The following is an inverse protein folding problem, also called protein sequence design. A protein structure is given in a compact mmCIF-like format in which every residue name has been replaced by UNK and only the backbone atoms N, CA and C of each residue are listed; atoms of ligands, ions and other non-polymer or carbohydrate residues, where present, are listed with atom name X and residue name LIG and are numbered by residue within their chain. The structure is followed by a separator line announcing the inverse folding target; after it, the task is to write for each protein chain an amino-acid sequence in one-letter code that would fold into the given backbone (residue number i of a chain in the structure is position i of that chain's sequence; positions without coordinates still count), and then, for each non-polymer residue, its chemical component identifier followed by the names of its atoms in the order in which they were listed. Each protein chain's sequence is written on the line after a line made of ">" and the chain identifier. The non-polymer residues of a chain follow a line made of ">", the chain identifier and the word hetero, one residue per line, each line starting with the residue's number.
data_IF_908839863212
#
_entry.id   IF_908839863212
#
_cell.length_a   1.000
_cell.length_b   1.000
_cell.length_c   1.000
_cell.angle_alpha   90.00
_cell.angle_beta   90.00
_cell.angle_gamma   90.00
#
_symmetry.space_group_name_H-M   'P 1'
#
loop_
_entity.id
_entity.type
_entity.pdbx_description
1 polymer ?
#
# COMPACT_ATOMS: atom_id res chain seq x y z
N UNK A 1 -13.97 -27.34 -59.83
CA UNK A 1 -15.01 -26.84 -58.93
C UNK A 1 -13.95 -25.93 -58.34
N UNK A 2 -14.23 -24.64 -58.39
CA UNK A 2 -13.39 -23.46 -57.69
C UNK A 2 -14.04 -23.49 -56.26
N UNK A 3 -13.50 -23.41 -55.17
CA UNK A 3 -14.23 -22.66 -54.28
C UNK A 3 -12.70 -21.71 -53.49
N UNK A 4 -13.05 -20.41 -54.04
CA UNK A 4 -12.57 -19.25 -53.50
C UNK A 4 -12.95 -18.86 -52.25
N UNK A 5 -12.52 -18.80 -51.54
CA UNK A 5 -12.68 -18.44 -50.25
C UNK A 5 -12.68 -17.24 -49.40
N UNK A 6 -13.28 -15.99 -49.96
CA UNK A 6 -13.29 -14.66 -50.04
C UNK A 6 -13.59 -14.53 -48.71
N UNK A 7 -12.75 -14.65 -47.60
CA UNK A 7 -12.62 -14.26 -45.91
C UNK A 7 -12.70 -12.35 -46.18
N UNK A 8 -14.44 -12.34 -46.08
CA UNK A 8 -14.63 -10.75 -45.71
C UNK A 8 -13.50 -10.06 -44.88
N UNK A 9 -13.06 -9.17 -45.60
CA UNK A 9 -12.89 -7.98 -44.99
C UNK A 9 -14.36 -7.25 -44.56
N UNK A 10 -15.07 -7.69 -43.34
CA UNK A 10 -16.01 -6.92 -42.69
C UNK A 10 -15.34 -6.16 -41.28
N UNK A 11 -15.93 -4.77 -41.44
CA UNK A 11 -15.18 -3.90 -40.41
C UNK A 11 -13.97 -2.89 -40.19
N UNK A 12 -13.46 -2.96 -41.40
CA UNK A 12 -12.90 -1.16 -41.28
C UNK A 12 -13.85 -0.24 -41.69
N UNK A 13 -14.61 0.63 -41.02
CA UNK A 13 -14.50 1.94 -41.45
C UNK A 13 -15.70 2.27 -40.15
N UNK A 14 -15.78 1.79 -39.01
CA UNK A 14 -16.41 2.72 -38.02
C UNK A 14 -15.17 2.80 -36.83
N UNK A 15 -13.86 2.59 -36.53
CA UNK A 15 -13.11 2.25 -35.71
C UNK A 15 -12.17 3.03 -35.40
N UNK A 16 -12.13 4.17 -36.11
CA UNK A 16 -10.98 5.51 -35.55
C UNK A 16 -11.26 6.01 -34.61
N UNK A 17 -12.23 6.43 -34.13
CA UNK A 17 -12.63 7.15 -32.92
C UNK A 17 -12.54 6.00 -31.38
N UNK A 18 -13.42 4.55 -31.54
CA UNK A 18 -13.16 4.10 -30.41
C UNK A 18 -11.81 3.37 -30.51
N UNK A 19 -10.92 3.13 -31.55
CA UNK A 19 -9.12 2.49 -31.04
C UNK A 19 -8.55 3.90 -30.64
N UNK A 20 -8.93 5.14 -31.20
CA UNK A 20 -7.85 6.39 -30.67
C UNK A 20 -8.08 6.71 -29.05
N UNK A 21 -9.65 6.20 -29.02
CA UNK A 21 -10.19 6.52 -27.81
C UNK A 21 -9.60 5.49 -26.55
N UNK A 22 -9.42 3.67 -27.27
CA UNK A 22 -9.12 2.75 -26.37
C UNK A 22 -7.36 3.29 -26.39
N UNK A 23 -6.69 3.69 -27.36
CA UNK A 23 -4.99 3.81 -27.35
C UNK A 23 -4.87 4.98 -26.26
N UNK A 24 -5.89 6.29 -26.36
CA UNK A 24 -5.21 7.21 -25.43
C UNK A 24 -5.56 6.30 -24.10
N UNK A 25 -6.69 5.73 -23.80
CA UNK A 25 -7.27 5.33 -22.52
C UNK A 25 -5.84 4.44 -21.78
N UNK A 26 -5.26 3.19 -22.82
CA UNK A 26 -3.86 2.19 -22.12
C UNK A 26 -3.12 3.49 -22.16
N UNK A 27 -3.00 4.33 -22.92
CA UNK A 27 -1.40 5.49 -22.12
C UNK A 27 -1.48 5.98 -21.56
N UNK A 28 -2.88 6.80 -20.87
CA UNK A 28 -2.70 7.28 -20.06
C UNK A 28 -3.23 5.94 -18.60
N UNK A 29 -3.57 4.81 -18.48
CA UNK A 29 -3.28 3.99 -17.37
C UNK A 29 -1.85 3.38 -17.49
N UNK A 30 -1.11 3.42 -18.23
CA UNK A 30 0.15 3.11 -18.33
C UNK A 30 0.82 4.15 -17.88
N UNK A 31 0.78 5.46 -18.06
CA UNK A 31 1.71 6.53 -17.21
C UNK A 31 0.94 6.65 -16.01
N UNK A 32 -0.21 6.49 -15.37
CA UNK A 32 -0.71 6.38 -13.67
C UNK A 32 0.00 5.18 -13.13
N UNK A 33 0.08 4.08 -14.13
CA UNK A 33 0.88 3.18 -13.10
C UNK A 33 2.27 3.36 -12.99
N UNK A 34 2.99 4.25 -14.14
CA UNK A 34 4.51 4.34 -14.05
C UNK A 34 4.80 5.57 -12.62
N UNK A 35 3.80 6.57 -12.59
CA UNK A 35 3.62 7.48 -11.51
C UNK A 35 3.17 6.77 -9.94
N UNK A 36 2.53 5.94 -10.23
CA UNK A 36 2.46 5.17 -8.95
C UNK A 36 3.32 4.16 -8.21
N UNK A 37 4.14 3.58 -9.28
CA UNK A 37 5.60 2.92 -9.10
C UNK A 37 7.10 3.70 -8.59
N UNK A 38 6.83 4.68 -9.49
CA UNK A 38 7.79 6.21 -8.91
C UNK A 38 7.21 6.76 -7.68
N UNK A 39 6.32 6.67 -7.60
CA UNK A 39 5.95 7.34 -5.82
C UNK A 39 6.07 6.24 -4.65
N UNK A 40 5.59 5.15 -4.79
CA UNK A 40 5.99 4.25 -3.61
C UNK A 40 7.49 4.26 -3.09
N UNK A 41 8.21 3.78 -4.71
CA UNK A 41 9.47 3.56 -4.58
C UNK A 41 10.57 4.34 -3.84
N UNK A 42 9.76 6.04 -3.55
CA UNK A 42 10.42 6.70 -2.81
C UNK A 42 9.99 6.74 -1.50
N UNK A 43 9.04 6.15 -1.01
CA UNK A 43 8.49 5.70 0.67
C UNK A 43 7.33 5.33 0.52
N UNK A 44 6.86 4.98 2.05
CA UNK A 44 5.98 4.71 2.22
C UNK A 44 5.03 6.01 3.43
N UNK A 45 5.09 6.58 3.13
CA UNK A 45 4.53 8.09 3.78
C UNK A 45 3.61 8.40 3.55
N UNK A 46 2.51 8.78 4.27
CA UNK A 46 1.27 9.66 3.56
C UNK A 46 1.19 10.30 2.94
N UNK A 47 2.37 10.95 2.32
CA UNK A 47 2.67 11.97 1.23
C UNK A 47 3.62 12.68 2.19
N UNK A 48 3.97 13.48 1.13
CA UNK A 48 5.53 14.55 1.47
C UNK A 48 5.72 15.03 2.45
N UNK A 49 4.36 15.36 2.74
CA UNK A 49 4.12 16.32 4.37
C UNK A 49 3.83 15.51 5.59
N UNK A 50 3.81 14.40 5.60
CA UNK A 50 3.28 13.33 6.79
C UNK A 50 4.90 12.79 6.96
N UNK A 51 5.24 12.35 8.13
CA UNK A 51 6.06 11.23 8.59
C UNK A 51 5.48 10.18 9.00
N UNK A 52 4.37 9.94 9.05
CA UNK A 52 3.73 8.68 9.21
C UNK A 52 3.46 7.39 8.47
N UNK A 53 3.96 6.31 8.94
CA UNK A 53 3.67 5.24 7.77
C UNK A 53 2.52 4.87 8.26
N UNK A 54 1.58 4.77 7.61
CA UNK A 54 0.34 4.04 7.74
C UNK A 54 -0.39 2.49 7.32
N UNK A 55 -0.64 1.51 8.42
CA UNK A 55 -0.88 0.09 7.98
C UNK A 55 -1.53 -0.02 6.75
N UNK A 56 -2.91 1.01 6.76
CA UNK A 56 -4.10 0.95 5.77
C UNK A 56 -3.18 0.88 4.13
N UNK A 57 -2.78 2.57 4.15
CA UNK A 57 -1.81 2.67 2.96
C UNK A 57 -1.11 1.36 2.78
N UNK A 58 -0.52 1.13 3.59
CA UNK A 58 0.59 -0.09 3.67
C UNK A 58 -0.01 -1.12 2.82
N UNK A 59 -0.62 -1.68 3.58
CA UNK A 59 -1.63 -2.64 2.83
C UNK A 59 -2.38 -2.25 1.69
N UNK A 60 -2.45 -1.34 0.96
CA UNK A 60 -3.18 -1.32 -0.36
C UNK A 60 -2.23 -1.26 -1.00
N UNK A 61 -1.14 -0.51 -1.55
CA UNK A 61 0.13 -0.88 -2.19
C UNK A 61 1.17 -1.80 -1.84
N UNK A 62 0.92 -2.86 -1.01
CA UNK A 62 1.96 -3.81 -1.09
C UNK A 62 2.48 -4.53 -2.26
N UNK A 63 1.99 -5.10 -3.01
CA UNK A 63 1.95 -5.22 -4.05
C UNK A 63 3.20 -4.76 -4.87
N UNK A 64 2.78 -3.54 -5.00
CA UNK A 64 3.61 -2.41 -5.60
C UNK A 64 4.60 -2.13 -4.85
N UNK A 65 4.64 -1.74 -3.42
CA UNK A 65 6.38 -1.97 -2.73
C UNK A 65 7.04 -3.00 -3.03
N UNK A 66 6.32 -4.06 -2.93
CA UNK A 66 7.08 -5.57 -3.17
C UNK A 66 7.74 -5.44 -4.48
N UNK A 67 7.16 -5.15 -5.40
CA UNK A 67 7.58 -4.75 -6.93
C UNK A 67 9.07 -3.62 -7.23
N UNK A 68 8.62 -2.68 -6.19
CA UNK A 68 9.80 -1.57 -6.70
C UNK A 68 10.64 -1.26 -5.38
N UNK A 69 10.61 -1.73 -4.44
CA UNK A 69 11.05 -1.71 -3.11
C UNK A 69 11.96 -2.90 -2.58
N UNK A 70 13.54 -2.77 -2.00
CA UNK A 70 13.83 -3.89 -1.12
C UNK A 70 13.02 -4.73 -0.28
N UNK A 71 12.93 -5.89 -0.38
CA UNK A 71 12.68 -6.75 0.66
C UNK A 71 12.97 -6.13 2.03
N UNK A 72 14.40 -5.70 2.31
CA UNK A 72 14.65 -5.59 3.59
C UNK A 72 13.84 -4.26 4.33
N UNK A 73 13.54 -3.09 3.37
CA UNK A 73 12.68 -2.29 3.37
C UNK A 73 11.24 -2.34 4.14
N UNK A 74 10.89 -3.38 3.27
CA UNK A 74 8.91 -3.37 3.26
C UNK A 74 9.28 -4.65 4.77
N UNK A 75 10.26 -5.27 5.12
CA UNK A 75 10.10 -6.03 6.44
C UNK A 75 10.70 -5.47 7.44
N UNK A 76 11.31 -4.33 7.35
CA UNK A 76 11.36 -3.05 8.70
C UNK A 76 10.59 -2.84 9.00
N UNK A 77 9.34 -2.18 7.53
CA UNK A 77 7.95 -1.59 8.00
C UNK A 77 7.22 -2.77 8.63
N UNK A 78 7.15 -3.46 8.31
CA UNK A 78 6.51 -4.61 9.13
C UNK A 78 7.01 -5.38 10.35
N UNK A 79 7.83 -5.36 10.51
CA UNK A 79 8.37 -5.62 12.04
C UNK A 79 8.16 -4.27 13.48
N UNK A 80 8.11 -3.23 12.61
CA UNK A 80 7.85 -1.90 13.35
C UNK A 80 6.32 -2.19 13.81
N UNK A 81 5.97 -2.25 13.11
CA UNK A 81 3.81 -2.89 13.18
C UNK A 81 3.95 -3.38 14.32
N UNK A 82 4.54 -4.73 14.40
CA UNK A 82 5.20 -6.08 15.30
C UNK A 82 5.23 -5.35 16.56
N UNK A 83 6.41 -4.97 16.49
CA UNK A 83 7.39 -4.63 17.75
C UNK A 83 6.38 -3.43 18.12
N UNK A 84 5.23 -2.99 17.91
CA UNK A 84 4.65 -1.84 18.58
C UNK A 84 2.80 -2.49 18.84
N UNK A 85 2.58 -3.90 18.71
CA UNK A 85 1.50 -4.50 18.98
C UNK A 85 0.99 -4.72 20.55
N UNK A 86 0.13 -4.24 20.83
CA UNK A 86 0.03 -4.33 22.23
C UNK A 86 -0.75 -5.86 22.76
N UNK A 87 -0.32 -5.78 24.13
CA UNK A 87 -0.46 -7.06 24.81
C UNK A 87 -1.90 -7.95 24.55
N UNK A 88 -2.79 -7.04 24.41
CA UNK A 88 -4.11 -7.58 23.61
C UNK A 88 -4.23 -7.79 22.36
N UNK A 89 -3.47 -7.76 21.80
CA UNK A 89 -3.29 -8.04 20.05
C UNK A 89 -3.44 -7.00 19.16
N UNK A 90 -3.57 -5.46 19.91
CA UNK A 90 -4.27 -4.68 19.05
C UNK A 90 -2.75 -3.95 18.17
N UNK A 91 -2.91 -3.75 17.04
CA UNK A 91 -2.00 -3.07 16.32
C UNK A 91 -2.28 -1.56 15.73
N UNK A 92 -1.43 -0.61 15.54
CA UNK A 92 -0.94 0.64 15.63
C UNK A 92 -1.52 1.17 14.32
N UNK A 93 -2.32 1.89 14.03
CA UNK A 93 -2.68 2.47 12.48
C UNK A 93 -1.78 3.19 11.96
N UNK A 94 -0.56 4.12 12.78
CA UNK A 94 0.22 4.46 11.95
C UNK A 94 1.75 5.23 13.02
N UNK A 95 2.58 4.52 12.58
CA UNK A 95 4.12 5.23 13.11
C UNK A 95 4.91 6.47 12.56
N UNK A 96 5.74 6.85 13.43
CA UNK A 96 6.46 7.87 12.57
C UNK A 96 7.82 8.13 13.43
N UNK A 97 8.70 8.48 13.18
CA UNK A 97 10.40 8.34 13.62
C UNK A 97 10.57 9.93 14.63
N UNK A 98 10.80 9.81 15.66
CA UNK A 98 11.20 10.57 16.56
C UNK A 98 12.66 11.27 16.49
N UNK A 99 12.48 12.26 16.39
CA UNK A 99 11.56 13.73 17.24
C UNK A 99 10.39 14.61 16.27
N UNK A 100 9.82 14.10 15.22
CA UNK A 100 9.38 14.79 13.87
C UNK A 100 8.07 15.39 15.08
N UNK A 101 8.02 16.40 14.46
CA UNK A 101 6.63 17.08 15.72
C UNK A 101 5.45 17.07 14.56
N UNK A 102 4.60 15.94 14.98
CA UNK A 102 2.88 16.31 13.89
C UNK A 102 2.24 17.12 14.47
N UNK A 103 2.36 18.38 13.61
CA UNK A 103 1.57 18.95 14.05
C UNK A 103 -0.05 18.70 14.07
N UNK A 104 -0.11 17.16 14.78
CA UNK A 104 -1.62 17.02 15.14
C UNK A 104 -1.28 15.91 16.59
N UNK A 105 -2.03 16.27 17.81
CA UNK A 105 -1.60 15.93 18.79
C UNK A 105 -2.55 14.74 19.25
N UNK A 106 -1.37 13.36 18.46
CA UNK A 106 -2.10 12.42 19.03
C UNK A 106 -1.00 11.77 20.63
N UNK A 107 -2.07 11.07 21.07
CA UNK A 107 -1.95 10.35 22.33
C UNK A 107 -0.78 9.20 21.75
N UNK A 108 0.46 9.60 22.13
CA UNK A 108 1.66 8.24 21.53
C UNK A 108 1.73 7.21 22.27
N UNK A 109 1.86 6.48 21.44
CA UNK A 109 2.74 4.59 22.31
C UNK A 109 3.84 5.01 21.84
N UNK A 110 4.70 4.16 22.76
CA UNK A 110 6.10 4.24 23.16
C UNK A 110 6.20 2.41 23.10
N UNK A 111 7.51 1.84 22.60
CA UNK A 111 7.71 0.78 23.04
C UNK A 111 9.67 0.52 23.03
N UNK A 112 9.70 -0.21 24.14
CA UNK A 112 11.34 -0.55 24.11
C UNK A 112 12.18 -1.31 22.67
N UNK A 113 11.12 -1.89 22.23
CA UNK A 113 11.36 -2.23 20.83
C UNK A 113 11.94 -1.78 19.84
N UNK A 114 11.16 -0.80 19.51
CA UNK A 114 11.52 0.38 18.87
C UNK A 114 11.28 1.87 19.11
N UNK A 115 12.28 1.89 20.16
CA UNK A 115 12.81 3.07 20.50
C UNK A 115 12.93 4.48 19.96
N UNK A 116 13.12 4.48 18.55
CA UNK A 116 13.17 5.60 17.40
C UNK A 116 11.88 6.26 16.89
N UNK A 117 10.74 5.51 16.96
CA UNK A 117 9.50 5.70 16.47
C UNK A 117 8.25 5.92 17.81
N UNK A 118 7.43 7.07 17.19
CA UNK A 118 6.47 6.83 18.23
C UNK A 118 5.22 5.84 17.16
N UNK A 119 4.41 5.81 18.25
CA UNK A 119 2.71 4.84 17.41
C UNK A 119 1.75 5.74 17.57
N UNK A 120 0.78 5.50 16.92
CA UNK A 120 -0.76 6.03 17.18
C UNK A 120 -1.55 5.36 16.59
N UNK A 121 -2.49 5.27 17.68
CA UNK A 121 -3.86 4.70 17.09
C UNK A 121 -5.68 5.53 17.36
N UNK A 122 -6.00 5.21 16.17
CA UNK A 122 -7.34 6.10 16.03
C UNK A 122 -8.55 5.67 17.23
N UNK A 123 -9.16 5.95 17.53
CA UNK A 123 -10.84 5.51 17.83
C UNK A 123 -11.40 5.19 17.06
N UNK A 124 -12.57 4.11 17.43
CA UNK A 124 -13.26 3.77 16.71
C UNK A 124 -14.60 4.97 15.81
N UNK A 125 -14.48 5.44 16.61
CA UNK A 125 -15.10 7.26 15.85
C UNK A 125 -14.21 7.90 14.98
N UNK A 126 -13.30 7.49 15.15
CA UNK A 126 -12.10 8.23 14.12
C UNK A 126 -11.52 7.13 12.56
N UNK A 127 -11.30 6.08 13.24
CA UNK A 127 -11.57 5.19 12.29
C UNK A 127 -11.71 3.47 12.37
N UNK A 128 -12.84 3.31 10.96
CA UNK A 128 -13.39 2.15 11.37
C UNK A 128 -12.76 1.36 10.60
N UNK A 129 -11.57 1.06 10.71
CA UNK A 129 -10.90 -0.27 10.20
C UNK A 129 -10.76 -1.27 10.94
N UNK A 130 -10.65 -2.56 9.99
CA UNK A 130 -10.46 -3.47 10.23
C UNK A 130 -8.71 -3.85 10.41
N UNK A 131 -8.22 -4.10 11.58
CA UNK A 131 -6.79 -4.06 11.44
C UNK A 131 -6.34 -5.03 10.11
N UNK A 132 -5.14 -5.09 9.64
CA UNK A 132 -4.49 -5.82 8.76
C UNK A 132 -4.61 -7.42 9.45
N UNK A 133 -5.00 -8.35 8.70
CA UNK A 133 -5.65 -9.53 9.07
C UNK A 133 -4.49 -10.57 8.89
N UNK A 134 -3.34 -10.55 9.80
CA UNK A 134 -2.12 -11.10 9.94
C UNK A 134 -2.85 -12.63 10.64
N UNK A 135 -3.29 -13.78 9.98
CA UNK A 135 -3.10 -15.06 10.10
C UNK A 135 -1.50 -15.13 10.29
N UNK A 136 -1.38 -15.22 12.10
CA UNK A 136 -0.80 -16.20 12.45
C UNK A 136 -0.88 -17.25 12.70
N UNK A 137 -0.32 -18.05 11.62
CA UNK A 137 -0.20 -19.57 11.46
C UNK A 137 0.31 -19.97 13.17
N UNK A 138 -0.23 -20.72 13.40
CA UNK A 138 0.29 -20.95 14.93
C UNK A 138 1.53 -21.87 15.18
N UNK A 139 2.44 -20.98 15.88
CA UNK A 139 2.74 -21.63 16.80
C UNK A 139 2.90 -20.86 18.24
N UNK A 140 1.74 -21.13 19.31
CA UNK A 140 2.30 -20.65 20.15
C UNK A 140 3.36 -20.96 21.15
N UNK A 141 4.28 -20.01 21.20
CA UNK A 141 5.11 -20.52 22.38
C UNK A 141 4.48 -19.76 23.24
N UNK A 142 4.63 -20.93 24.15
CA UNK A 142 3.92 -20.98 25.35
C UNK A 142 4.26 -20.17 26.16
N UNK A 143 3.96 -20.26 27.64
CA UNK A 143 4.18 -18.83 28.53
C UNK A 143 5.45 -19.41 29.14
N UNK A 144 5.99 -17.85 29.16
CA UNK A 144 7.20 -17.94 30.23
C UNK A 144 6.96 -16.39 30.75
#
# INVERSE_FOLDING_TARGET
>A
MNCRTTALSCCLLLGGAAYSQQTNFLSTADSVKTMAEQLIKKGFNAGDGYGEVWIRDFNTFMDVACKVNDKARIRKSLITFIQFQQPDGAVLDGYIPKPKSTNVPYNYYYTPLAPEYAGHKNTVETDQETSLVWRQNGNAIGPV
#
